data_IF_191797159056
#
_entry.id   IF_191797159056
#
_cell.length_a   1.000
_cell.length_b   1.000
_cell.length_c   1.000
_cell.angle_alpha   90.00
_cell.angle_beta   90.00
_cell.angle_gamma   90.00
#
_symmetry.space_group_name_H-M   'P 1'
#
loop_
_entity.id
_entity.type
_entity.pdbx_description
1 polymer ?
#
# COMPACT_ATOMS: atom_id res chain seq x y z
N UNK A 1 19.88 7.80 -15.90
CA UNK A 1 19.34 9.29 -16.82
C UNK A 1 17.74 9.34 -16.95
N UNK A 2 16.83 10.29 -16.77
CA UNK A 2 15.73 11.15 -16.08
C UNK A 2 15.78 11.17 -17.94
N UNK A 3 14.54 10.38 -18.69
CA UNK A 3 14.54 10.45 -20.20
C UNK A 3 13.53 11.79 -20.40
N UNK A 4 14.07 12.79 -20.71
CA UNK A 4 13.67 13.87 -20.76
C UNK A 4 11.78 13.76 -22.09
N UNK A 5 10.92 13.85 -21.25
CA UNK A 5 9.71 13.45 -22.30
C UNK A 5 10.00 13.70 -23.75
N UNK A 6 9.87 12.50 -24.80
CA UNK A 6 10.27 12.90 -26.23
C UNK A 6 9.16 13.55 -26.67
N UNK A 7 8.07 13.21 -26.02
CA UNK A 7 6.71 13.67 -26.35
C UNK A 7 6.21 15.31 -26.19
N UNK A 8 5.55 16.12 -26.49
CA UNK A 8 5.24 17.58 -25.91
C UNK A 8 4.05 17.40 -25.01
N UNK A 9 2.69 16.53 -25.51
CA UNK A 9 1.84 16.19 -24.87
C UNK A 9 2.01 15.27 -23.37
N UNK A 10 3.39 14.88 -23.29
CA UNK A 10 3.59 14.68 -21.58
C UNK A 10 4.37 15.41 -21.21
N UNK A 11 5.11 16.24 -22.05
CA UNK A 11 5.80 17.38 -20.86
C UNK A 11 4.96 18.07 -19.97
N UNK A 12 3.59 18.40 -21.40
CA UNK A 12 2.10 19.01 -20.92
C UNK A 12 1.70 18.93 -19.65
N UNK A 13 1.83 17.47 -20.16
CA UNK A 13 0.51 16.04 -18.51
C UNK A 13 1.72 17.00 -17.37
N UNK A 14 2.96 16.76 -17.08
CA UNK A 14 3.65 16.80 -16.33
C UNK A 14 3.81 18.44 -15.82
N UNK A 15 3.10 19.32 -16.24
CA UNK A 15 2.79 20.71 -16.03
C UNK A 15 1.70 20.48 -15.63
N UNK A 16 0.70 20.06 -15.89
CA UNK A 16 -0.70 19.80 -15.47
C UNK A 16 -0.76 19.16 -13.95
N UNK A 17 0.35 17.98 -13.85
CA UNK A 17 0.45 16.89 -12.53
C UNK A 17 0.62 17.95 -11.44
N UNK A 18 1.55 18.85 -12.19
CA UNK A 18 2.53 19.82 -10.85
C UNK A 18 1.10 20.66 -10.31
N UNK A 19 0.31 21.39 -10.95
CA UNK A 19 -1.17 22.36 -10.97
C UNK A 19 -1.62 22.09 -10.10
N UNK A 20 -2.12 20.30 -10.13
CA UNK A 20 -2.84 19.72 -9.18
C UNK A 20 -2.95 19.58 -7.68
N UNK A 21 -1.80 19.71 -7.50
CA UNK A 21 -1.78 19.89 -5.94
C UNK A 21 -2.05 18.86 -5.26
N UNK A 22 -2.05 17.43 -5.73
CA UNK A 22 -2.69 16.06 -5.44
C UNK A 22 -1.41 15.52 -4.31
N UNK A 23 -2.42 15.16 -3.17
CA UNK A 23 -1.40 14.35 -1.92
C UNK A 23 -0.97 13.51 -2.37
N UNK A 24 0.41 12.70 -1.72
CA UNK A 24 1.50 12.23 -2.50
C UNK A 24 0.74 10.69 -2.76
N UNK A 25 0.08 10.09 -2.35
CA UNK A 25 -0.97 8.84 -2.55
C UNK A 25 -1.62 9.04 -4.11
N UNK A 26 -2.54 10.15 -4.96
CA UNK A 26 -2.93 10.32 -5.65
C UNK A 26 -1.69 11.05 -6.64
N UNK A 27 -0.72 11.55 -6.26
CA UNK A 27 0.61 11.88 -7.13
C UNK A 27 1.14 10.62 -7.61
N UNK A 28 1.26 9.60 -7.03
CA UNK A 28 1.72 8.30 -7.60
C UNK A 28 0.48 7.20 -8.52
N UNK A 29 -0.65 7.78 -8.20
CA UNK A 29 -1.53 6.94 -8.72
C UNK A 29 -1.57 8.04 -10.54
N UNK A 30 -1.42 9.33 -10.40
CA UNK A 30 -1.07 10.12 -11.72
C UNK A 30 -0.15 9.79 -12.34
N UNK A 31 1.68 9.65 -11.82
CA UNK A 31 2.55 9.24 -12.59
C UNK A 31 2.54 8.02 -12.66
N UNK A 32 1.50 7.15 -12.38
CA UNK A 32 1.39 6.03 -13.11
C UNK A 32 0.56 5.92 -14.38
N UNK A 33 -0.24 6.68 -14.58
CA UNK A 33 -0.88 7.21 -15.50
C UNK A 33 -0.23 7.49 -16.49
N UNK A 34 0.68 8.59 -15.91
CA UNK A 34 1.46 9.12 -16.46
C UNK A 34 2.39 8.42 -17.46
N UNK A 35 3.30 7.39 -16.50
CA UNK A 35 4.07 6.46 -17.08
C UNK A 35 3.49 5.52 -18.16
N UNK A 36 1.94 5.19 -18.17
CA UNK A 36 1.72 4.02 -18.97
C UNK A 36 0.98 4.81 -20.44
N UNK A 37 0.71 6.26 -20.41
CA UNK A 37 0.59 7.31 -21.29
C UNK A 37 1.74 7.46 -22.63
N UNK A 38 2.91 7.40 -21.63
CA UNK A 38 4.23 7.41 -22.55
C UNK A 38 4.33 6.52 -23.11
N UNK A 39 4.35 4.88 -22.41
CA UNK A 39 4.81 3.70 -23.22
C UNK A 39 3.52 3.79 -24.33
N UNK A 40 2.73 4.08 -24.28
CA UNK A 40 1.68 3.57 -25.21
C UNK A 40 2.23 4.67 -26.50
N UNK A 41 2.48 5.90 -25.98
CA UNK A 41 2.91 6.64 -27.46
C UNK A 41 4.50 6.12 -28.03
N UNK A 42 4.90 5.32 -27.31
CA UNK A 42 6.31 5.10 -27.51
C UNK A 42 5.75 4.19 -28.30
N UNK A 43 5.08 2.56 -27.75
CA UNK A 43 5.05 1.98 -28.91
C UNK A 43 3.85 2.35 -29.93
N UNK A 44 4.05 3.50 -30.62
CA UNK A 44 2.90 4.12 -31.71
C UNK A 44 1.76 3.51 -31.66
N UNK A 45 1.04 3.40 -30.27
CA UNK A 45 -0.35 2.42 -30.26
C UNK A 45 -1.61 3.91 -30.08
N UNK A 46 -1.39 4.79 -29.96
CA UNK A 46 -1.95 6.37 -30.14
C UNK A 46 -1.96 7.00 -31.38
N UNK A 47 -3.20 7.56 -31.43
CA UNK A 47 -3.13 8.18 -32.73
C UNK A 47 -2.05 9.14 -32.84
N UNK A 48 -1.54 9.64 -33.74
CA UNK A 48 -0.19 10.23 -33.87
C UNK A 48 -0.24 11.79 -33.46
N UNK A 49 -1.50 12.97 -33.80
CA UNK A 49 -1.77 13.90 -32.90
C UNK A 49 -1.74 14.03 -31.32
N UNK A 50 -1.81 13.05 -30.63
CA UNK A 50 -2.15 12.50 -29.23
C UNK A 50 -0.27 12.80 -28.70
N UNK A 51 0.64 12.88 -29.98
CA UNK A 51 2.23 12.60 -29.33
C UNK A 51 2.35 14.42 -28.92
N UNK A 52 1.57 15.28 -29.91
CA UNK A 52 1.61 16.86 -29.66
C UNK A 52 1.07 17.58 -28.75
N UNK A 53 -0.10 17.03 -28.25
CA UNK A 53 -1.54 17.88 -27.77
C UNK A 53 -1.28 16.79 -26.78
N UNK A 54 -1.82 17.55 -25.28
CA UNK A 54 -2.20 16.93 -24.28
C UNK A 54 -3.65 16.88 -24.65
N UNK A 55 -4.71 17.68 -24.78
CA UNK A 55 -5.85 17.50 -25.29
C UNK A 55 -6.09 16.18 -26.29
N UNK A 56 -5.47 16.12 -26.93
CA UNK A 56 -5.40 14.79 -28.17
C UNK A 56 -5.42 13.68 -27.52
N UNK A 57 -4.07 13.20 -26.43
CA UNK A 57 -3.81 12.92 -26.11
C UNK A 57 -5.08 11.96 -24.65
N UNK A 58 -5.90 12.82 -23.97
CA UNK A 58 -6.72 12.98 -23.27
C UNK A 58 -8.38 12.92 -24.13
N UNK A 59 -8.21 12.64 -25.54
CA UNK A 59 -9.32 12.26 -25.79
C UNK A 59 -9.96 10.85 -26.44
N UNK A 60 -11.35 10.79 -26.59
CA UNK A 60 -11.80 9.33 -26.52
C UNK A 60 -11.09 8.47 -27.52
N UNK A 61 -10.72 8.78 -28.50
CA UNK A 61 -9.91 8.27 -29.44
C UNK A 61 -8.63 7.52 -29.12
N UNK A 62 -7.92 8.45 -28.36
CA UNK A 62 -6.26 8.16 -28.04
C UNK A 62 -7.04 7.38 -26.55
N UNK A 63 -7.87 7.50 -25.84
CA UNK A 63 -7.86 6.66 -24.34
C UNK A 63 -8.58 5.48 -24.47
N UNK A 64 -9.57 5.45 -25.55
CA UNK A 64 -10.06 3.78 -25.66
C UNK A 64 -8.69 2.65 -26.00
N UNK A 65 -8.13 2.96 -27.02
CA UNK A 65 -6.84 1.93 -27.06
C UNK A 65 -5.90 2.16 -26.07
N UNK A 66 -5.36 2.89 -25.33
CA UNK A 66 -4.83 3.43 -24.16
C UNK A 66 -5.42 2.20 -23.38
N UNK A 67 -6.50 2.55 -22.46
CA UNK A 67 -7.38 1.88 -21.73
C UNK A 67 -7.16 0.17 -21.64
N UNK A 68 -7.46 -0.05 -23.36
CA UNK A 68 -7.49 -1.55 -23.50
C UNK A 68 -6.09 -2.55 -23.33
N UNK A 69 -4.91 -1.51 -23.69
CA UNK A 69 -3.54 -1.77 -23.58
C UNK A 69 -3.05 -1.51 -21.78
N UNK A 70 -3.74 -1.11 -21.23
CA UNK A 70 -3.13 -0.47 -20.08
C UNK A 70 -3.86 -1.97 -19.03
N UNK A 71 -5.24 -2.34 -19.37
CA UNK A 71 -6.20 -3.19 -18.67
C UNK A 71 -5.50 -5.01 -19.05
N UNK A 72 -5.01 -4.90 -20.29
CA UNK A 72 -4.37 -5.90 -20.68
C UNK A 72 -3.06 -6.42 -19.87
N UNK A 73 -2.79 -5.14 -19.28
CA UNK A 73 -1.11 -5.87 -18.57
C UNK A 73 -0.08 -5.42 -19.63
N UNK A 74 -0.24 -4.82 -20.82
CA UNK A 74 1.09 -4.47 -22.27
C UNK A 74 1.28 -3.44 -21.87
N UNK A 75 1.44 -2.36 -20.74
CA UNK A 75 1.73 -1.42 -20.42
C UNK A 75 2.61 -1.61 -19.14
N UNK A 76 2.90 -2.60 -18.97
CA UNK A 76 3.78 -2.96 -17.25
C UNK A 76 4.89 -2.79 -17.76
N UNK A 77 6.15 -2.58 -16.77
CA UNK A 77 7.52 -3.01 -17.03
C UNK A 77 7.46 -4.14 -16.76
N UNK A 78 7.13 -4.92 -15.34
CA UNK A 78 7.51 -5.83 -14.49
C UNK A 78 7.18 -7.43 -15.39
N UNK A 79 7.48 -8.29 -15.67
CA UNK A 79 6.83 -9.12 -15.91
C UNK A 79 6.58 -10.26 -14.99
N UNK A 80 5.39 -11.17 -14.89
CA UNK A 80 5.13 -11.58 -13.66
C UNK A 80 4.87 -13.31 -14.58
N UNK A 81 5.34 -14.35 -13.96
CA UNK A 81 5.14 -15.83 -14.46
C UNK A 81 5.73 -16.10 -16.48
N UNK A 82 6.80 -15.00 -16.88
CA UNK A 82 7.37 -14.75 -17.93
C UNK A 82 6.42 -13.94 -18.89
N UNK A 83 5.18 -13.78 -18.37
CA UNK A 83 4.49 -12.88 -18.84
C UNK A 83 3.48 -10.94 -18.59
N UNK A 84 2.67 -10.90 -19.24
CA UNK A 84 2.36 -9.27 -18.83
C UNK A 84 0.68 -9.74 -18.33
N UNK A 85 0.60 -10.19 -17.28
CA UNK A 85 -0.97 -10.82 -16.90
C UNK A 85 -1.28 -9.03 -16.88
N UNK A 86 -3.14 -9.22 -16.95
CA UNK A 86 -4.15 -8.46 -16.75
C UNK A 86 -3.53 -7.49 -15.39
N UNK A 87 -4.08 -6.06 -15.65
CA UNK A 87 -3.77 -5.13 -14.07
C UNK A 87 -5.59 -6.06 -13.62
N UNK A 88 -5.45 -5.89 -12.20
CA UNK A 88 -6.24 -6.12 -11.58
C UNK A 88 -7.63 -4.80 -11.86
N UNK A 89 -8.68 -5.30 -11.27
CA UNK A 89 -9.84 -4.55 -11.05
C UNK A 89 -10.00 -3.09 -10.82
N UNK A 90 -8.74 -2.96 -9.31
CA UNK A 90 -8.96 -1.78 -8.19
C UNK A 90 -8.10 -0.78 -9.24
N UNK A 91 -7.10 -1.59 -10.00
CA UNK A 91 -5.77 -0.81 -10.77
C UNK A 91 -6.46 -0.31 -11.79
N UNK A 92 -7.44 -1.00 -12.47
CA UNK A 92 -8.44 -0.17 -13.28
C UNK A 92 -9.12 0.72 -13.26
N UNK A 93 -9.84 0.66 -11.83
CA UNK A 93 -10.78 1.80 -11.39
C UNK A 93 -10.07 2.81 -11.11
N UNK A 94 -9.04 2.77 -10.52
CA UNK A 94 -7.92 3.98 -10.25
C UNK A 94 -7.35 4.76 -11.39
N UNK A 95 -6.98 3.69 -12.12
CA UNK A 95 -6.29 4.31 -13.69
C UNK A 95 -8.06 5.12 -14.31
N UNK A 96 -8.90 4.63 -14.37
CA UNK A 96 -10.22 5.44 -14.85
C UNK A 96 -10.71 6.90 -14.14
N UNK A 97 -10.79 6.54 -13.21
CA UNK A 97 -10.82 8.32 -11.79
C UNK A 97 -9.68 8.72 -12.32
N UNK A 98 -8.16 8.44 -12.36
CA UNK A 98 -7.35 9.59 -12.91
C UNK A 98 -7.09 9.75 -13.90
N UNK A 99 -8.15 9.39 -15.23
CA UNK A 99 -8.35 9.88 -16.37
C UNK A 99 -9.33 10.67 -16.02
N UNK A 100 -10.58 10.29 -15.48
CA UNK A 100 -11.31 11.25 -15.43
C UNK A 100 -11.05 12.89 -14.65
N UNK A 101 -10.22 13.13 -13.83
CA UNK A 101 -9.68 13.96 -12.78
C UNK A 101 -8.31 14.75 -13.85
N UNK A 102 -7.82 13.62 -14.69
CA UNK A 102 -7.13 14.68 -15.69
C UNK A 102 -7.76 15.50 -16.93
N UNK A 103 -8.91 14.52 -17.02
CA UNK A 103 -9.76 15.26 -18.36
C UNK A 103 -10.72 16.83 -17.57
N UNK A 104 -10.97 16.44 -16.14
CA UNK A 104 -11.66 17.67 -16.02
C UNK A 104 -10.70 18.79 -15.64
N UNK A 105 -9.64 18.48 -15.01
CA UNK A 105 -8.47 19.65 -15.15
C UNK A 105 -8.37 19.95 -16.38
N UNK A 106 -8.64 19.67 -17.89
CA UNK A 106 -8.23 20.31 -18.87
C UNK A 106 -9.48 21.14 -19.60
N UNK A 107 -10.79 20.86 -18.62
CA UNK A 107 -12.24 21.44 -18.94
C UNK A 107 -12.67 20.29 -20.11
N UNK A 108 -12.10 19.76 -20.52
CA UNK A 108 -13.07 18.37 -21.24
C UNK A 108 -14.15 17.97 -20.16
N UNK A 109 -14.88 17.37 -21.21
CA UNK A 109 -16.64 16.24 -20.25
C UNK A 109 -15.57 15.11 -19.43
N UNK A 110 -16.18 14.59 -18.49
CA UNK A 110 -15.95 13.27 -18.07
C UNK A 110 -16.57 12.28 -18.23
N UNK A 111 -15.63 11.75 -18.84
CA UNK A 111 -16.15 9.99 -19.05
C UNK A 111 -16.87 9.41 -18.61
N UNK A 112 -16.61 9.31 -16.97
CA UNK A 112 -17.28 8.46 -15.87
C UNK A 112 -16.77 6.99 -16.59
N UNK A 113 -15.50 7.06 -16.52
CA UNK A 113 -14.65 5.88 -16.94
C UNK A 113 -14.90 4.70 -15.34
N UNK A 114 -14.33 5.77 -14.31
CA UNK A 114 -14.76 4.95 -13.11
C UNK A 114 -16.05 5.12 -12.45
N UNK A 115 -16.18 4.25 -11.53
CA UNK A 115 -17.54 4.21 -10.86
C UNK A 115 -17.96 3.18 -10.39
N UNK A 116 -17.62 2.16 -10.85
CA UNK A 116 -18.14 0.80 -11.10
C UNK A 116 -17.29 0.37 -9.19
N UNK A 117 -18.62 -0.08 -8.04
CA UNK A 117 -18.40 -0.32 -7.06
C UNK A 117 -17.53 -1.97 -7.46
N UNK A 118 -16.18 -1.62 -6.67
CA UNK A 118 -15.31 -2.55 -6.90
C UNK A 118 -16.27 -3.82 -5.09
N UNK A 119 -16.18 -4.60 -5.72
CA UNK A 119 -16.97 -6.04 -4.40
C UNK A 119 -15.85 -5.70 -3.76
N UNK A 120 -15.63 -5.75 -2.22
CA UNK A 120 -14.89 -5.54 -1.53
C UNK A 120 -14.54 -7.12 -1.53
N UNK A 121 -13.74 -7.96 -0.90
CA UNK A 121 -13.49 -9.42 -0.23
C UNK A 121 -14.24 -9.58 1.02
N UNK A 122 -14.85 -10.21 1.26
CA UNK A 122 -15.43 -10.94 2.87
C UNK A 122 -14.60 -10.54 3.79
N UNK A 123 -15.36 -10.19 4.84
CA UNK A 123 -14.31 -9.64 5.95
C UNK A 123 -14.66 -11.11 6.21
N UNK A 124 -13.79 -11.73 7.45
CA UNK A 124 -13.42 -12.68 8.37
C UNK A 124 -14.61 -12.47 9.15
N UNK A 125 -15.63 -13.65 9.75
CA UNK A 125 -16.49 -13.57 10.87
C UNK A 125 -15.72 -13.60 12.28
N UNK A 126 -16.25 -12.73 13.06
CA UNK A 126 -16.17 -12.78 14.83
C UNK A 126 -15.31 -14.21 15.43
N UNK A 127 -15.62 -15.42 15.08
CA UNK A 127 -15.13 -16.44 15.73
C UNK A 127 -13.77 -16.57 14.79
N UNK A 128 -13.74 -16.42 13.39
CA UNK A 128 -12.28 -16.44 12.80
C UNK A 128 -10.96 -15.80 13.70
N UNK A 129 -11.72 -14.06 14.01
CA UNK A 129 -11.23 -13.26 14.70
C UNK A 129 -10.63 -13.56 15.95
N UNK A 130 -11.62 -14.72 16.99
CA UNK A 130 -11.25 -15.12 18.48
C UNK A 130 -10.19 -16.20 18.28
N UNK A 131 -10.17 -17.30 17.10
CA UNK A 131 -9.52 -17.77 16.54
C UNK A 131 -8.16 -17.64 16.41
N UNK A 132 -7.77 -16.69 15.77
CA UNK A 132 -6.37 -16.16 15.33
C UNK A 132 -6.34 -15.16 16.51
N UNK A 133 -6.82 -14.56 17.31
CA UNK A 133 -5.97 -14.18 18.95
C UNK A 133 -5.50 -15.12 19.56
N UNK A 134 -6.35 -16.38 19.66
CA UNK A 134 -5.66 -17.65 20.56
C UNK A 134 -4.55 -18.42 19.35
N UNK A 135 -4.88 -18.28 18.15
CA UNK A 135 -3.17 -18.71 17.50
C UNK A 135 -2.26 -18.01 18.21
N UNK A 136 -2.25 -16.52 18.03
CA UNK A 136 -1.35 -15.40 18.38
C UNK A 136 -0.99 -15.74 19.52
N UNK A 137 -1.60 -16.34 20.70
CA UNK A 137 -1.45 -15.94 22.07
C UNK A 137 -0.41 -17.51 22.06
N UNK A 138 -0.82 -18.73 21.41
CA UNK A 138 -0.28 -19.97 21.37
C UNK A 138 1.20 -19.79 20.63
N UNK A 139 1.49 -18.86 19.84
CA UNK A 139 3.00 -18.09 19.26
C UNK A 139 3.49 -17.58 20.44
N UNK A 140 3.05 -16.76 21.13
CA UNK A 140 3.60 -15.98 22.54
C UNK A 140 4.42 -17.13 23.50
N UNK A 141 3.09 -18.23 23.52
CA UNK A 141 3.79 -18.98 24.12
C UNK A 141 5.03 -19.86 23.97
N UNK A 142 4.82 -19.79 22.72
CA UNK A 142 6.49 -20.54 22.53
C UNK A 142 7.80 -19.83 21.32
N UNK A 143 8.63 -20.62 21.22
CA UNK A 143 9.67 -19.86 20.35
C UNK A 143 9.25 -19.30 19.37
N UNK A 144 9.66 -17.99 18.66
CA UNK A 144 9.77 -17.52 17.70
C UNK A 144 10.58 -17.05 16.47
N UNK A 145 10.86 -17.19 15.17
CA UNK A 145 11.58 -16.24 14.60
C UNK A 145 11.45 -14.63 14.74
N UNK A 146 12.54 -13.90 14.57
CA UNK A 146 12.20 -12.48 13.95
C UNK A 146 11.11 -11.95 13.19
N UNK A 147 11.20 -12.96 12.32
CA UNK A 147 10.18 -12.50 11.32
C UNK A 147 8.65 -12.87 11.97
N UNK A 148 8.60 -14.06 12.37
CA UNK A 148 6.86 -14.36 13.62
C UNK A 148 7.25 -13.33 14.34
N UNK A 149 8.01 -13.02 15.25
CA UNK A 149 7.77 -12.38 16.27
C UNK A 149 7.05 -10.35 15.80
N UNK A 150 7.44 -10.05 14.87
CA UNK A 150 7.15 -8.82 14.07
C UNK A 150 5.98 -9.13 13.70
N UNK A 151 5.33 -10.35 13.12
CA UNK A 151 4.15 -10.35 12.19
C UNK A 151 3.14 -10.63 13.53
N UNK A 152 3.32 -11.56 14.66
CA UNK A 152 2.41 -11.25 15.88
C UNK A 152 2.28 -10.14 16.58
N UNK A 153 2.90 -9.32 16.12
CA UNK A 153 2.72 -8.23 16.92
C UNK A 153 2.09 -7.18 16.29
N UNK A 154 2.37 -6.67 14.56
CA UNK A 154 1.58 -6.19 13.75
C UNK A 154 0.04 -6.68 13.96
N UNK A 155 -0.65 -8.18 13.76
CA UNK A 155 -1.14 -8.74 13.87
C UNK A 155 -1.80 -8.35 15.14
N UNK A 156 -1.62 -8.51 16.23
CA UNK A 156 -2.37 -8.33 17.71
C UNK A 156 -2.56 -6.76 18.00
N UNK A 157 -1.65 -5.88 16.94
CA UNK A 157 -1.93 -4.51 17.05
C UNK A 157 -3.16 -3.74 16.14
N UNK A 158 -3.46 -4.87 14.96
CA UNK A 158 -4.62 -4.86 13.94
C UNK A 158 -5.95 -4.91 14.79
N UNK A 159 -5.83 -6.46 15.77
CA UNK A 159 -7.18 -6.87 16.21
C UNK A 159 -7.53 -5.73 17.48
N UNK A 160 -6.17 -4.58 17.83
CA UNK A 160 -7.06 -3.30 19.32
C UNK A 160 -6.78 -2.51 18.51
N UNK A 161 -6.47 -2.00 17.30
CA UNK A 161 -6.88 -1.19 16.55
C UNK A 161 -7.55 -0.73 15.29
N UNK A 162 -7.78 -2.11 14.72
CA UNK A 162 -7.93 -1.24 13.18
C UNK A 162 -7.47 -0.93 11.96
N UNK A 163 -5.84 -0.15 12.50
CA UNK A 163 -5.23 0.49 12.25
C UNK A 163 -4.89 0.54 10.72
N UNK A 164 -5.11 0.98 9.17
CA UNK A 164 -4.59 0.86 8.18
C UNK A 164 -3.41 0.00 7.83
N UNK A 165 -2.36 -0.65 7.08
CA UNK A 165 -1.22 -0.60 7.03
C UNK A 165 -0.11 0.45 6.91
N UNK A 166 -0.87 1.36 5.81
CA UNK A 166 -0.07 2.85 6.08
C UNK A 166 -0.40 3.29 7.21
N UNK A 167 -0.80 3.25 8.47
CA UNK A 167 -1.34 4.02 9.69
C UNK A 167 -0.27 2.97 10.66
N UNK A 168 -0.22 1.84 10.65
CA UNK A 168 0.78 0.64 11.19
C UNK A 168 2.28 1.13 10.98
N UNK A 169 2.66 1.47 9.79
CA UNK A 169 4.23 1.83 9.29
C UNK A 169 4.61 2.58 9.68
N UNK A 170 3.57 3.95 9.88
CA UNK A 170 3.90 5.38 10.87
C UNK A 170 4.08 5.21 11.92
N UNK A 171 3.52 4.35 12.86
CA UNK A 171 4.04 3.69 14.12
C UNK A 171 5.16 4.17 14.66
N UNK A 172 5.34 5.05 15.62
CA UNK A 172 6.64 5.38 16.32
C UNK A 172 6.70 4.53 18.14
N UNK A 173 7.65 4.14 18.44
CA UNK A 173 8.01 3.64 20.26
C UNK A 173 7.72 4.75 20.81
N UNK A 174 7.65 6.01 19.92
CA UNK A 174 6.65 6.90 21.61
C UNK A 174 5.30 6.82 21.19
N UNK A 175 4.67 6.63 20.21
CA UNK A 175 3.30 6.16 20.20
C UNK A 175 2.54 5.62 21.22
N UNK A 176 3.35 4.59 21.54
CA UNK A 176 3.23 3.14 22.93
C UNK A 176 3.38 4.14 23.82
N UNK A 177 1.76 4.07 24.74
CA UNK A 177 2.04 4.00 26.14
C UNK A 177 3.05 3.49 27.31
N UNK A 178 2.91 3.75 28.66
CA UNK A 178 3.27 3.16 29.50
C UNK A 178 3.16 1.57 29.56
N UNK A 179 4.36 0.66 29.94
CA UNK A 179 3.68 -0.39 29.58
C UNK A 179 2.90 -0.98 28.51
N UNK A 180 3.29 -0.63 27.13
CA UNK A 180 2.28 -0.77 25.94
C UNK A 180 0.95 -1.14 26.37
N UNK A 181 0.44 -0.27 27.55
CA UNK A 181 -0.94 -0.29 27.60
C UNK A 181 -2.06 0.62 26.57
N UNK A 182 -1.55 1.48 25.67
CA UNK A 182 -2.22 2.60 24.85
C UNK A 182 -0.87 2.40 23.71
N UNK A 183 -1.75 2.73 22.69
CA UNK A 183 -0.74 2.96 21.43
C UNK A 183 -1.90 4.11 20.62
N UNK A 184 -1.00 5.27 20.61
CA UNK A 184 -1.57 6.40 19.78
C UNK A 184 -1.34 5.63 18.11
N UNK A 185 -2.80 5.78 17.60
CA UNK A 185 -2.93 5.96 15.91
C UNK A 185 -3.75 7.33 15.53
N UNK A 186 -2.98 7.84 14.37
CA UNK A 186 -3.14 8.44 13.66
C UNK A 186 -4.10 8.19 12.24
N UNK A 187 -5.16 8.26 12.16
CA UNK A 187 -6.06 7.75 11.36
C UNK A 187 -6.27 8.93 9.97
N UNK A 188 -6.00 8.33 8.81
CA UNK A 188 -5.85 8.51 7.49
C UNK A 188 -6.64 8.56 6.75
N UNK A 189 -8.13 8.97 6.71
CA UNK A 189 -9.25 8.80 6.16
C UNK A 189 -8.93 8.32 4.66
N UNK A 190 -9.50 7.74 3.97
CA UNK A 190 -9.54 7.23 2.66
C UNK A 190 -10.10 8.23 1.89
N UNK A 191 -9.91 9.17 1.05
CA UNK A 191 -10.95 9.75 0.22
C UNK A 191 -10.64 11.46 0.27
N UNK A 192 -9.82 12.12 1.62
CA UNK A 192 -9.64 13.10 2.11
C UNK A 192 -10.52 13.39 3.02
N UNK A 193 -10.08 13.82 3.89
CA UNK A 193 -10.67 14.14 5.49
C UNK A 193 -9.52 14.83 6.47
N UNK A 194 -10.05 15.38 7.56
CA UNK A 194 -9.05 15.46 8.57
C UNK A 194 -8.49 14.52 9.52
N UNK A 195 -7.12 14.41 9.56
CA UNK A 195 -6.35 13.66 10.44
C UNK A 195 -6.74 14.09 11.51
N UNK A 196 -6.91 13.08 12.51
CA UNK A 196 -7.57 12.50 13.47
C UNK A 196 -6.56 11.57 14.69
N UNK A 197 -5.85 11.80 15.79
CA UNK A 197 -5.20 10.99 16.04
C UNK A 197 -5.78 10.46 17.14
N UNK A 198 -5.84 9.39 17.87
CA UNK A 198 -6.99 8.51 18.78
C UNK A 198 -5.86 7.46 19.93
N UNK A 199 -5.77 7.60 21.46
CA UNK A 199 -5.22 7.07 21.66
C UNK A 199 -6.17 5.38 21.84
N UNK A 200 -5.76 4.14 21.81
CA UNK A 200 -6.38 2.85 21.42
C UNK A 200 -5.88 1.84 22.66
N UNK A 201 -6.69 1.59 23.65
CA UNK A 201 -5.87 0.35 24.94
C UNK A 201 -5.72 -0.49 24.03
N UNK A 202 -4.80 -1.59 24.64
CA UNK A 202 -4.31 -2.58 24.06
C UNK A 202 -4.50 -3.91 25.35
N UNK A 203 -4.96 -5.02 24.50
CA UNK A 203 -5.02 -6.11 25.17
C UNK A 203 -3.83 -6.96 25.70
N UNK A 204 -4.27 -7.76 26.36
CA UNK A 204 -2.57 -8.44 27.52
C UNK A 204 -1.90 -9.03 26.47
N UNK A 205 -2.37 -9.67 24.87
CA UNK A 205 -2.24 -10.00 24.33
C UNK A 205 -1.27 -9.31 23.45
N UNK A 206 -1.99 -8.24 23.14
CA UNK A 206 -0.81 -7.05 22.15
C UNK A 206 0.54 -6.65 23.17
N UNK A 207 0.43 -6.72 24.10
CA UNK A 207 1.22 -5.78 25.15
C UNK A 207 2.21 -6.79 25.11
N UNK A 208 2.10 -7.90 25.54
CA UNK A 208 3.06 -9.04 25.53
C UNK A 208 3.68 -9.36 23.90
N UNK A 209 2.59 -9.42 22.55
CA UNK A 209 3.40 -9.48 21.93
C UNK A 209 4.29 -8.69 21.47
N UNK A 210 3.87 -6.87 21.87
CA UNK A 210 5.09 -5.57 21.98
C UNK A 210 5.84 -5.88 22.28
N UNK A 211 6.08 -6.55 23.89
CA UNK A 211 7.11 -6.57 24.65
C UNK A 211 8.25 -7.45 23.52
N UNK A 212 7.75 -8.72 23.12
CA UNK A 212 8.42 -9.39 22.73
C UNK A 212 9.06 -8.46 21.77
N UNK A 213 8.20 -8.33 20.54
CA UNK A 213 8.80 -7.60 19.35
C UNK A 213 9.93 -6.56 19.41
N UNK A 214 9.71 -5.29 21.00
CA UNK A 214 10.40 -4.64 21.21
C UNK A 214 11.69 -4.87 21.72
N UNK A 215 11.90 -6.01 21.94
CA UNK A 215 13.33 -6.94 22.39
C UNK A 215 14.16 -7.45 21.32
N UNK A 216 13.22 -8.34 20.66
CA UNK A 216 14.07 -8.79 19.14
C UNK A 216 14.23 -7.18 18.12
N UNK A 217 13.86 -6.10 17.77
CA UNK A 217 14.18 -4.77 17.57
C UNK A 217 15.01 -3.84 17.69
N UNK A 218 15.46 -4.42 19.35
CA UNK A 218 16.84 -3.96 19.86
C UNK A 218 18.31 -4.68 18.69
N UNK A 219 18.45 -5.33 18.56
CA UNK A 219 18.96 -6.35 18.19
C UNK A 219 19.51 -5.71 16.32
N UNK A 220 18.51 -5.26 15.81
CA UNK A 220 18.30 -4.93 14.27
C UNK A 220 18.67 -2.95 14.21
N UNK A 221 18.33 -2.61 15.82
CA UNK A 221 19.01 -1.27 15.91
C UNK A 221 20.28 -0.97 15.62
N UNK A 222 21.22 -1.84 16.62
CA UNK A 222 21.98 -1.86 17.17
C UNK A 222 23.18 -2.03 15.84
N UNK A 223 22.90 -2.15 14.19
CA UNK A 223 23.07 -2.22 13.27
C UNK A 223 23.08 -1.35 12.17
N UNK A 224 22.15 -0.29 12.53
CA UNK A 224 21.21 0.59 12.07
C UNK A 224 21.91 2.05 12.38
N UNK A 225 21.55 3.20 12.13
CA UNK A 225 21.95 4.22 12.81
C UNK A 225 20.44 4.59 13.65
N UNK A 226 19.81 3.69 14.10
CA UNK A 226 18.85 3.86 14.98
C UNK A 226 17.50 4.61 14.36
N UNK A 227 16.22 4.40 14.87
CA UNK A 227 15.13 4.70 14.59
C UNK A 227 14.06 4.71 15.59
N UNK A 228 12.96 5.73 15.37
CA UNK A 228 11.83 5.29 16.22
C UNK A 228 10.73 4.82 15.63
N UNK A 229 10.71 4.54 14.56
CA UNK A 229 9.64 3.63 13.98
C UNK A 229 9.65 2.20 14.80
N UNK A 230 8.36 2.04 15.10
CA UNK A 230 7.66 0.78 15.54
C UNK A 230 8.29 -0.22 14.35
N UNK A 231 8.23 -0.26 13.74
CA UNK A 231 8.40 -1.54 12.59
C UNK A 231 9.58 -1.44 11.46
N UNK A 232 10.62 -2.53 11.47
CA UNK A 232 12.30 -2.10 10.96
C UNK A 232 11.79 -3.23 10.12
N UNK A 233 12.85 -3.35 9.25
CA UNK A 233 13.29 -4.44 8.30
C UNK A 233 14.14 -5.46 8.88
N UNK A 234 13.83 -6.77 8.81
CA UNK A 234 14.98 -7.76 9.09
C UNK A 234 15.68 -8.11 8.53
N UNK A 235 15.80 -7.88 7.00
CA UNK A 235 16.85 -8.34 5.71
C UNK A 235 17.54 -7.17 5.07
N UNK A 236 18.57 -7.19 4.55
CA UNK A 236 19.04 -6.91 3.75
C UNK A 236 17.90 -6.32 2.66
N UNK A 237 17.50 -5.36 1.93
CA UNK A 237 16.62 -4.54 1.12
C UNK A 237 17.04 -3.55 0.12
N UNK A 238 16.78 -3.25 -0.52
CA UNK A 238 16.46 -1.72 -1.59
C UNK A 238 16.36 -0.77 -1.47
N UNK A 239 16.69 0.24 -1.69
CA UNK A 239 15.70 1.50 -1.42
C UNK A 239 14.68 1.20 -2.68
N UNK A 240 14.84 0.83 -3.83
CA UNK A 240 13.84 0.63 -4.71
C UNK A 240 14.06 1.63 -5.81
N UNK A 241 14.82 2.49 -5.71
CA UNK A 241 14.80 3.90 -6.74
C UNK A 241 16.71 3.46 -7.77
N UNK A 242 16.48 3.11 -8.99
CA UNK A 242 17.41 2.49 -9.79
C UNK A 242 18.05 4.09 -9.62
N UNK A 243 19.41 4.36 -9.45
CA UNK A 243 20.57 5.17 -9.52
C UNK A 243 20.78 5.16 -11.62
N UNK A 244 21.73 6.32 -12.07
CA UNK A 244 21.84 6.64 -12.85
C UNK A 244 22.56 5.86 -14.02
N UNK A 245 23.21 4.81 -13.17
CA UNK A 245 23.23 3.57 -13.70
C UNK A 245 23.12 2.09 -13.43
N UNK A 246 21.51 2.18 -13.31
CA UNK A 246 20.71 1.19 -13.03
C UNK A 246 20.60 0.32 -12.08
N UNK A 247 21.77 0.81 -11.06
CA UNK A 247 21.59 0.04 -9.51
C UNK A 247 21.17 0.36 -8.34
N UNK A 248 20.64 -0.39 -7.76
CA UNK A 248 19.95 0.26 -6.29
C UNK A 248 20.67 0.35 -5.03
N UNK A 249 20.32 1.40 -4.20
CA UNK A 249 21.25 1.60 -2.76
C UNK A 249 21.01 0.15 -2.26
N UNK A 250 21.98 -0.46 -1.84
CA UNK A 250 21.31 -2.19 -0.32
C UNK A 250 21.00 -1.02 0.95
N UNK A 251 20.04 -1.24 1.69
CA UNK A 251 20.22 -1.15 2.81
C UNK A 251 20.02 -1.92 3.82
N UNK A 252 20.60 -1.85 5.22
CA UNK A 252 20.90 -2.95 6.25
C UNK A 252 19.79 -2.92 6.53
N UNK A 253 19.42 -4.66 7.26
CA UNK A 253 18.63 -4.44 8.80
C UNK A 253 18.32 -3.52 8.96
N UNK A 254 16.72 -3.29 9.97
CA UNK A 254 16.91 -2.16 11.01
C UNK A 254 16.71 -1.02 10.33
N UNK A 255 16.36 -1.07 9.25
CA UNK A 255 15.68 0.11 8.16
C UNK A 255 13.99 0.64 8.72
N UNK A 256 13.08 1.69 8.86
CA UNK A 256 12.08 1.44 8.54
C UNK A 256 11.55 0.95 7.82
N UNK A 257 10.42 0.04 7.95
CA UNK A 257 9.33 -0.62 7.34
C UNK A 257 8.38 0.42 6.57
N UNK A 258 9.02 0.04 5.44
CA UNK A 258 7.51 0.75 4.90
C UNK A 258 6.32 -0.41 4.36
N UNK A 259 5.03 0.66 3.90
CA UNK A 259 3.73 0.01 3.54
C UNK A 259 3.88 -1.68 2.76
N UNK A 260 4.50 -1.25 1.52
CA UNK A 260 4.72 -2.69 0.81
C UNK A 260 5.65 -3.59 1.49
N UNK A 261 6.53 -3.10 2.14
CA UNK A 261 7.51 -4.07 3.14
C UNK A 261 6.53 -4.93 4.17
N UNK A 262 5.58 -3.89 4.78
CA UNK A 262 4.83 -4.75 5.70
C UNK A 262 3.46 -5.46 5.05
N UNK A 263 3.46 -5.19 4.25
CA UNK A 263 2.34 -5.77 3.27
C UNK A 263 2.52 -7.24 2.47
N UNK A 264 4.06 -7.21 2.01
CA UNK A 264 4.88 -8.25 1.87
C UNK A 264 4.71 -9.50 2.87
N UNK A 265 5.56 -8.81 4.00
CA UNK A 265 5.64 -9.63 5.24
C UNK A 265 4.24 -10.11 5.57
N UNK A 266 3.27 -9.90 5.78
CA UNK A 266 1.53 -10.37 5.44
C UNK A 266 1.57 -11.50 5.00
N UNK A 267 1.50 -10.92 3.66
CA UNK A 267 1.47 -12.28 2.50
C UNK A 267 1.85 -13.65 2.77
N UNK A 268 3.96 -13.13 2.70
CA UNK A 268 4.24 -14.03 3.20
C UNK A 268 3.83 -15.05 4.10
N UNK A 269 4.03 -14.39 5.69
CA UNK A 269 3.72 -15.15 6.91
C UNK A 269 2.47 -15.65 7.27
N UNK A 270 1.55 -15.39 6.28
CA UNK A 270 0.25 -15.96 6.31
C UNK A 270 0.43 -17.78 5.24
N UNK A 271 1.39 -17.37 4.63
CA UNK A 271 1.25 -18.71 3.96
C UNK A 271 2.38 -19.42 4.43
N UNK A 272 3.28 -18.81 4.96
CA UNK A 272 4.78 -19.75 5.95
C UNK A 272 4.34 -20.19 7.22
N UNK A 273 3.07 -19.53 7.85
CA UNK A 273 2.53 -20.20 9.22
C UNK A 273 1.50 -21.14 9.06
N UNK A 274 1.16 -22.02 9.08
CA UNK A 274 0.89 -23.13 9.12
C UNK A 274 -0.86 -22.18 9.71
N UNK A 275 -0.38 -22.20 11.38
CA UNK A 275 -1.74 -21.93 12.16
C UNK A 275 -2.71 -20.67 11.37
N UNK A 276 -1.34 -19.87 10.62
CA UNK A 276 -2.49 -18.34 9.78
C UNK A 276 -2.63 -18.55 8.91
N UNK A 277 -2.85 -19.64 7.66
CA UNK A 277 -3.15 -20.04 6.46
C UNK A 277 -4.45 -19.69 6.17
N UNK A 278 -5.48 -20.10 7.27
CA UNK A 278 -6.67 -20.40 7.21
C UNK A 278 -7.80 -18.99 7.71
N UNK A 279 -6.51 -18.46 8.70
CA UNK A 279 -7.28 -17.97 9.78
C UNK A 279 -6.97 -15.94 9.49
N UNK A 280 -6.05 -16.05 8.68
CA UNK A 280 -5.94 -14.83 7.97
C UNK A 280 -7.10 -15.09 6.42
N UNK A 281 -7.17 -13.65 6.05
CA UNK A 281 -7.35 -12.74 4.69
C UNK A 281 -6.87 -13.34 3.59
N UNK A 282 -6.49 -13.08 2.42
CA UNK A 282 -6.17 -12.72 1.51
C UNK A 282 -5.13 -11.26 1.55
N UNK A 283 -5.56 -9.98 2.01
CA UNK A 283 -5.37 -8.84 2.01
C UNK A 283 -5.60 -8.24 4.31
N UNK A 284 -4.83 -7.68 3.99
CA UNK A 284 -4.98 -7.22 5.62
C UNK A 284 -6.67 -6.14 5.73
N UNK A 285 -6.57 -5.79 4.74
CA UNK A 285 -7.74 -4.36 4.65
C UNK A 285 -8.74 -5.31 5.20
N UNK A 286 -8.85 -6.92 4.83
CA UNK A 286 -10.17 -7.41 5.08
C UNK A 286 -10.32 -7.80 6.52
N UNK A 287 -9.17 -8.04 7.23
CA UNK A 287 -8.88 -8.06 8.78
C UNK A 287 -9.30 -6.74 9.60
N UNK A 288 -8.54 -5.92 9.03
CA UNK A 288 -9.10 -4.56 9.42
C UNK A 288 -10.48 -4.56 9.43
N UNK A 289 -11.55 -4.64 8.54
CA UNK A 289 -12.88 -4.19 8.19
C UNK A 289 -13.47 -5.14 9.37
N UNK A 290 -12.87 -6.63 9.40
CA UNK A 290 -13.73 -7.25 10.01
C UNK A 290 -13.34 -7.28 12.07
N UNK A 291 -12.69 -6.41 12.14
CA UNK A 291 -12.26 -5.92 13.21
C UNK A 291 -12.84 -4.88 13.78
N UNK A 292 -13.22 -3.64 12.51
CA UNK A 292 -13.81 -2.20 12.67
C UNK A 292 -15.46 -3.22 12.55
N UNK A 293 -16.25 -3.95 11.92
CA UNK A 293 -17.56 -4.15 12.16
C UNK A 293 -17.89 -5.34 13.43
N UNK A 294 -16.22 -5.89 14.26
CA UNK A 294 -16.95 -6.04 15.53
C UNK A 294 -16.82 -4.87 16.43
N UNK A 295 -16.27 -4.19 16.29
CA UNK A 295 -16.16 -3.05 17.49
C UNK A 295 -17.31 -2.11 17.34
N UNK A 296 -17.93 -2.01 16.16
CA UNK A 296 -19.15 -1.11 15.70
C UNK A 296 -20.26 -2.12 16.22
N UNK A 297 -20.06 -3.41 16.57
CA UNK A 297 -21.25 -3.89 16.76
C UNK A 297 -21.07 -4.19 18.44
N UNK A 298 -20.15 -4.32 19.29
CA UNK A 298 -19.75 -3.83 20.43
C UNK A 298 -20.25 -2.85 20.62
N UNK A 299 -20.29 -1.76 20.48
CA UNK A 299 -20.58 -0.09 20.77
C UNK A 299 -22.35 0.44 20.52
N UNK A 300 -23.03 -0.88 20.18
CA UNK A 300 -24.00 -0.51 19.33
C UNK A 300 -24.83 -1.36 20.35
#
# INVERSE_FOLDING_TARGET
MPTSPKFSAITALDQLLDRLGAGAARRRQLDMVRGELNRALERGALPVGARRSLRRLLEEEALGPYVRLAESGALRHRRVEGGLPPTSEATNEIRRKCIDLLREALGLPVLRLGGREILLQPAPEAATLSALARQLDQYLAGPMSPAQTRLTAVLALELDTAARSGELVELRTTDLGEDNTAVYVERRPQGGGTVEGEWVETSALTRAALERWLDVRKDFLQRAHGTSKLWVSLWMNHDGVLDDDGHTTIRPPGMPLEENGLVTSYRVGRLRYDGLRQLLPLKLEALRRAVDAERQRAAA
#
